data_IF_066868463670
#
_entry.id   IF_066868463670
#
_cell.length_a   1.000
_cell.length_b   1.000
_cell.length_c   1.000
_cell.angle_alpha   90.00
_cell.angle_beta   90.00
_cell.angle_gamma   90.00
#
_symmetry.space_group_name_H-M   'P 1'
#
loop_
_entity.id
_entity.type
_entity.pdbx_description
1 polymer ?
#
# COMPACT_ATOMS: atom_id res chain seq x y z
N UNK A 1 2.30 -0.08 -37.11
CA UNK A 1 3.05 -0.82 -36.43
C UNK A 1 4.15 -0.13 -35.94
N UNK A 2 4.55 0.70 -35.29
CA UNK A 2 5.01 1.94 -34.71
C UNK A 2 6.63 1.62 -35.00
N UNK A 3 6.97 2.69 -35.91
CA UNK A 3 8.66 2.47 -36.39
C UNK A 3 8.94 2.99 -36.17
N UNK A 4 10.51 3.13 -35.60
CA UNK A 4 11.82 4.05 -35.55
C UNK A 4 12.66 4.22 -36.32
N UNK A 5 13.16 5.01 -37.20
CA UNK A 5 13.89 4.73 -38.40
C UNK A 5 13.82 3.91 -39.31
N UNK A 6 12.28 3.12 -39.40
CA UNK A 6 12.26 2.46 -40.44
C UNK A 6 12.66 1.21 -40.01
N UNK A 7 13.15 0.60 -39.09
CA UNK A 7 13.04 -0.79 -37.68
C UNK A 7 11.48 -0.64 -37.40
N UNK A 8 10.94 -1.78 -37.64
CA UNK A 8 9.76 -2.27 -36.54
C UNK A 8 9.93 -2.82 -35.47
N UNK A 9 9.87 -1.80 -34.47
CA UNK A 9 10.55 -2.30 -32.59
C UNK A 9 9.42 -2.79 -32.07
N UNK A 10 8.22 -3.06 -32.63
CA UNK A 10 7.09 -3.89 -31.32
C UNK A 10 6.02 -4.26 -32.15
N UNK A 11 5.84 -5.58 -32.34
CA UNK A 11 4.88 -6.46 -33.27
C UNK A 11 3.79 -6.94 -31.68
N UNK A 12 2.97 -5.73 -31.77
CA UNK A 12 1.87 -6.20 -31.12
C UNK A 12 0.46 -7.09 -32.29
N UNK A 13 0.27 -8.34 -31.78
CA UNK A 13 -0.61 -8.91 -32.59
C UNK A 13 -2.12 -8.03 -32.62
N UNK A 14 -2.34 -7.41 -33.79
CA UNK A 14 -3.72 -6.92 -33.93
C UNK A 14 -5.02 -7.02 -33.67
N UNK A 15 -5.44 -7.15 -32.68
CA UNK A 15 -6.34 -8.01 -32.25
C UNK A 15 -7.53 -6.78 -32.42
N UNK A 16 -8.30 -6.07 -33.60
CA UNK A 16 -9.25 -5.22 -33.87
C UNK A 16 -10.74 -5.71 -33.28
N UNK A 17 -11.17 -5.57 -32.33
CA UNK A 17 -12.94 -6.23 -31.98
C UNK A 17 -13.40 -4.62 -32.17
N UNK A 18 -14.35 -4.33 -32.76
CA UNK A 18 -14.99 -3.12 -32.98
C UNK A 18 -16.21 -3.31 -31.67
N UNK A 19 -16.39 -2.92 -30.90
CA UNK A 19 -17.53 -3.08 -30.14
C UNK A 19 -17.45 -2.85 -28.36
N UNK A 20 -16.16 -3.06 -27.94
CA UNK A 20 -15.99 -2.78 -26.25
C UNK A 20 -15.43 -2.39 -25.64
N UNK A 21 -16.44 -1.80 -24.98
CA UNK A 21 -16.06 -0.29 -24.18
C UNK A 21 -15.00 -0.44 -23.01
N UNK A 22 -14.64 -1.54 -22.63
CA UNK A 22 -13.59 -2.04 -21.42
C UNK A 22 -12.80 -3.19 -22.07
N UNK A 23 -11.36 -2.61 -22.37
CA UNK A 23 -10.10 -3.62 -22.81
C UNK A 23 -10.25 -4.20 -21.32
N UNK A 24 -10.09 -5.60 -21.21
CA UNK A 24 -10.06 -6.95 -20.43
C UNK A 24 -8.46 -7.09 -19.83
N UNK A 25 -7.51 -6.18 -20.49
CA UNK A 25 -6.43 -6.28 -19.72
C UNK A 25 -6.14 -4.72 -19.66
N UNK A 26 -5.20 -4.74 -18.69
CA UNK A 26 -3.98 -3.19 -18.13
C UNK A 26 -2.88 -3.71 -17.75
N UNK A 27 -2.33 -2.93 -18.99
CA UNK A 27 -0.66 -3.19 -18.86
C UNK A 27 -0.23 -1.86 -18.82
N UNK A 28 0.87 -1.63 -17.45
CA UNK A 28 1.51 -1.01 -17.39
C UNK A 28 3.56 -1.37 -17.54
N UNK A 29 3.89 -0.20 -18.36
CA UNK A 29 5.14 -0.67 -19.08
C UNK A 29 6.26 0.37 -18.55
N UNK A 30 6.98 0.04 -18.17
CA UNK A 30 8.05 1.08 -17.72
C UNK A 30 9.93 0.50 -18.03
N UNK A 31 10.33 1.73 -18.83
CA UNK A 31 11.89 1.37 -19.57
C UNK A 31 12.81 2.45 -18.92
N UNK A 32 13.99 2.32 -18.81
CA UNK A 32 15.20 3.64 -18.25
C UNK A 32 15.97 2.52 -17.31
N UNK A 33 16.96 3.65 -17.12
CA UNK A 33 18.22 2.68 -16.67
C UNK A 33 18.50 3.59 -14.99
N UNK A 34 18.72 2.84 -14.13
CA UNK A 34 18.98 3.39 -12.65
C UNK A 34 20.00 2.79 -12.33
N UNK A 35 21.08 3.47 -11.45
CA UNK A 35 22.19 3.12 -10.28
C UNK A 35 21.76 3.03 -9.00
N UNK A 36 21.76 1.59 -8.60
CA UNK A 36 22.98 1.02 -8.86
C UNK A 36 22.23 -0.75 -9.98
N UNK A 37 20.85 -0.31 -10.17
CA UNK A 37 20.34 -1.68 -11.08
C UNK A 37 20.07 -2.03 -12.31
N UNK A 38 21.23 -0.95 -13.23
CA UNK A 38 21.22 -0.51 -14.54
C UNK A 38 20.24 -0.51 -15.30
N UNK A 39 20.31 -0.90 -16.55
CA UNK A 39 18.91 -1.00 -17.38
C UNK A 39 17.87 -1.56 -16.92
N UNK A 40 16.35 -1.19 -17.45
CA UNK A 40 15.22 -2.03 -16.48
C UNK A 40 14.00 -1.81 -17.97
N UNK A 41 13.67 -3.20 -17.74
CA UNK A 41 12.26 -2.68 -17.82
C UNK A 41 11.10 -3.53 -16.80
N UNK A 42 9.90 -3.12 -16.38
CA UNK A 42 9.00 -2.80 -15.53
C UNK A 42 7.75 -3.71 -16.06
N UNK A 43 6.84 -4.27 -15.97
CA UNK A 43 5.76 -4.61 -16.51
C UNK A 43 4.85 -4.86 -15.58
N UNK A 44 3.92 -4.94 -15.38
CA UNK A 44 2.22 -5.00 -14.25
C UNK A 44 1.56 -5.10 -15.46
N UNK A 45 0.97 -6.84 -15.59
CA UNK A 45 -0.18 -6.63 -16.57
C UNK A 45 -1.20 -7.18 -15.77
N UNK A 46 -2.57 -7.02 -15.41
CA UNK A 46 -3.46 -7.25 -14.96
C UNK A 46 -4.74 -7.91 -16.16
N UNK A 47 -5.48 -8.86 -16.20
CA UNK A 47 -6.49 -9.05 -17.06
C UNK A 47 -7.52 -9.45 -15.63
N UNK A 48 -9.11 -9.00 -16.43
CA UNK A 48 -10.06 -9.00 -15.85
C UNK A 48 -10.54 -10.08 -15.68
N UNK A 49 -10.84 -10.91 -14.44
CA UNK A 49 -11.33 -12.08 -14.36
C UNK A 49 -13.37 -12.16 -13.60
N UNK A 50 -13.29 -11.24 -13.83
CA UNK A 50 -14.85 -11.03 -13.12
C UNK A 50 -15.22 -9.38 -13.77
N UNK A 51 -16.67 -9.19 -13.37
CA UNK A 51 -16.83 -7.61 -13.53
C UNK A 51 -16.00 -6.64 -12.41
N UNK A 52 -15.74 -7.39 -11.35
CA UNK A 52 -15.33 -6.60 -10.52
C UNK A 52 -13.44 -7.27 -10.09
N UNK A 53 -13.35 -8.39 -10.20
CA UNK A 53 -11.95 -8.38 -9.80
C UNK A 53 -10.77 -8.44 -11.32
N UNK A 54 -9.75 -8.26 -11.03
CA UNK A 54 -8.99 -8.21 -11.97
C UNK A 54 -7.38 -8.88 -11.72
N UNK A 55 -6.82 -9.85 -12.08
CA UNK A 55 -5.71 -10.52 -11.42
C UNK A 55 -4.51 -10.76 -12.51
N UNK A 56 -3.40 -10.31 -11.80
CA UNK A 56 -2.52 -10.24 -12.84
C UNK A 56 -0.85 -10.20 -12.02
N UNK A 57 -0.23 -10.16 -12.65
CA UNK A 57 1.54 -10.26 -12.27
C UNK A 57 2.56 -9.09 -12.85
N UNK A 58 3.36 -9.07 -11.87
CA UNK A 58 4.86 -8.11 -12.11
C UNK A 58 5.98 -8.70 -12.83
N UNK A 59 6.06 -8.79 -13.63
CA UNK A 59 7.69 -8.79 -14.23
C UNK A 59 8.34 -7.52 -14.66
N UNK A 60 9.53 -7.70 -13.72
CA UNK A 60 10.53 -6.42 -14.28
C UNK A 60 11.53 -7.57 -14.40
N UNK A 61 12.44 -7.07 -15.56
CA UNK A 61 13.96 -7.13 -15.90
C UNK A 61 14.85 -5.83 -15.22
N UNK A 62 15.57 -5.98 -14.74
CA UNK A 62 17.28 -5.44 -14.24
C UNK A 62 18.46 -5.83 -14.59
N UNK A 63 19.47 -5.09 -15.52
CA UNK A 63 20.71 -5.79 -16.40
C UNK A 63 21.71 -6.41 -15.02
N UNK A 64 21.40 -5.42 -13.99
CA UNK A 64 22.70 -5.96 -12.93
C UNK A 64 21.67 -6.89 -11.69
N UNK A 65 20.78 -6.55 -11.46
CA UNK A 65 19.92 -7.72 -10.35
C UNK A 65 18.93 -8.80 -10.53
N UNK A 66 18.71 -8.70 -11.94
CA UNK A 66 18.18 -10.10 -12.30
C UNK A 66 16.52 -9.65 -12.64
N UNK A 67 15.70 -10.58 -12.29
CA UNK A 67 14.45 -10.68 -12.35
C UNK A 67 13.96 -10.64 -10.73
N UNK A 68 11.93 -9.64 -11.49
CA UNK A 68 11.55 -9.26 -9.66
C UNK A 68 10.30 -9.79 -10.63
N UNK A 69 9.31 -10.94 -9.90
CA UNK A 69 8.21 -11.07 -10.12
C UNK A 69 7.62 -11.14 -9.25
N UNK A 70 6.52 -11.17 -9.06
CA UNK A 70 4.98 -11.36 -8.07
C UNK A 70 3.71 -10.91 -8.66
N UNK A 71 2.70 -11.55 -7.75
CA UNK A 71 1.57 -11.07 -7.85
C UNK A 71 1.03 -9.32 -7.94
N UNK A 72 0.01 -9.30 -8.62
CA UNK A 72 -1.36 -7.70 -8.73
C UNK A 72 -2.56 -8.43 -9.11
N UNK A 73 -3.61 -7.72 -7.79
CA UNK A 73 -4.67 -7.79 -7.71
C UNK A 73 -5.21 -6.29 -7.83
N UNK A 74 -6.32 -6.44 -8.08
CA UNK A 74 -7.73 -4.89 -8.07
C UNK A 74 -8.81 -5.56 -7.70
N UNK A 75 -9.23 -5.00 -6.91
CA UNK A 75 -10.66 -5.28 -6.80
C UNK A 75 -11.28 -3.64 -6.81
N UNK A 76 -12.73 -4.01 -7.24
CA UNK A 76 -13.47 -2.62 -7.58
C UNK A 76 -15.26 -2.98 -8.00
N UNK A 77 -15.32 -2.96 -7.04
CA UNK A 77 -17.33 -3.43 -7.76
C UNK A 77 -17.75 -2.28 -7.30
N UNK A 78 -17.51 -0.82 -7.63
CA UNK A 78 -18.67 0.06 -7.48
C UNK A 78 -19.28 0.43 -8.88
N UNK A 79 -18.84 -0.21 -9.94
CA UNK A 79 -19.84 -0.38 -11.20
C UNK A 79 -20.96 -1.87 -11.33
N UNK A 80 -20.61 -2.31 -10.32
CA UNK A 80 -21.19 -3.61 -10.14
C UNK A 80 -22.21 -4.03 -9.39
N UNK A 81 -22.21 -3.67 -8.63
CA UNK A 81 -23.03 -3.98 -6.96
C UNK A 81 -24.34 -2.97 -7.04
N UNK A 82 -25.25 -4.05 -7.15
CA UNK A 82 -26.53 -3.41 -6.66
C UNK A 82 -27.09 -3.61 -5.43
N UNK A 83 -26.47 -3.90 -4.09
CA UNK A 83 -26.86 -3.95 -2.56
C UNK A 83 -26.59 -3.05 -2.49
N UNK A 84 -25.33 -2.03 -3.00
CA UNK A 84 -25.03 -0.74 -2.07
C UNK A 84 -23.59 -0.51 -1.31
N UNK A 85 -23.20 -2.05 -1.38
CA UNK A 85 -21.91 -2.06 -0.50
C UNK A 85 -20.85 -1.74 -1.90
N UNK A 86 -19.77 -1.28 -1.44
CA UNK A 86 -18.67 -0.47 -1.98
C UNK A 86 -17.62 -1.17 -1.81
N UNK A 87 -16.54 -2.02 -2.53
CA UNK A 87 -15.50 -2.16 -2.56
C UNK A 87 -14.46 -1.56 -3.33
N UNK A 88 -13.08 -1.15 -3.07
CA UNK A 88 -12.15 -0.79 -3.57
C UNK A 88 -11.04 -1.22 -3.78
N UNK A 89 -9.85 -2.08 -4.00
CA UNK A 89 -9.10 -2.09 -3.19
C UNK A 89 -7.41 -2.79 -4.41
N UNK A 90 -6.24 -2.82 -4.09
CA UNK A 90 -5.29 -3.19 -5.14
C UNK A 90 -4.04 -3.62 -4.11
N UNK A 91 -3.71 -4.71 -4.37
CA UNK A 91 -2.35 -5.69 -4.45
C UNK A 91 -1.24 -5.90 -5.12
N UNK A 92 -0.06 -5.53 -4.82
CA UNK A 92 1.18 -5.80 -5.37
C UNK A 92 1.72 -6.45 -4.47
N UNK A 93 2.63 -7.72 -4.95
CA UNK A 93 3.74 -8.06 -4.12
C UNK A 93 4.93 -8.31 -4.80
N UNK A 94 5.81 -8.18 -4.96
CA UNK A 94 7.42 -8.70 -5.46
C UNK A 94 8.30 -9.41 -4.84
N UNK A 95 8.74 -10.41 -5.64
CA UNK A 95 10.24 -10.92 -5.20
C UNK A 95 11.07 -10.76 -6.35
N UNK A 96 12.58 -10.76 -5.30
CA UNK A 96 13.66 -10.67 -6.13
C UNK A 96 14.66 -11.60 -5.94
N UNK A 97 15.58 -12.09 -6.57
CA UNK A 97 17.34 -12.55 -5.58
C UNK A 97 17.89 -11.45 -6.56
N UNK A 98 18.69 -10.82 -5.31
CA UNK A 98 19.54 -9.59 -5.76
C UNK A 98 20.66 -9.95 -6.02
N UNK A 99 21.16 -10.18 -7.91
CA UNK A 99 22.40 -10.28 -7.83
C UNK A 99 23.26 -9.30 -7.72
N UNK A 100 22.97 -8.27 -7.78
CA UNK A 100 23.94 -6.92 -7.50
C UNK A 100 25.07 -7.03 -6.18
N UNK A 101 26.08 -6.21 -6.02
CA UNK A 101 26.44 -6.04 -4.81
C UNK A 101 25.71 -5.17 -4.02
N UNK A 102 25.34 -5.64 -2.97
CA UNK A 102 23.87 -4.95 -2.12
C UNK A 102 25.13 -4.03 -1.15
N UNK A 103 24.70 -2.94 -1.15
CA UNK A 103 25.41 -1.67 -0.39
C UNK A 103 24.23 -1.64 1.12
N UNK A 104 25.53 -1.75 2.34
CA UNK A 104 24.27 -1.40 3.44
C UNK A 104 23.25 -0.17 3.34
N UNK A 105 22.10 -0.19 4.36
CA UNK A 105 21.23 0.28 3.83
C UNK A 105 21.63 1.56 5.29
N UNK A 106 20.72 2.86 5.43
CA UNK A 106 20.96 3.71 5.98
C UNK A 106 21.20 3.44 7.52
N UNK A 107 21.02 2.55 7.74
CA UNK A 107 21.49 1.60 9.12
C UNK A 107 22.48 0.82 9.75
N UNK A 108 23.45 1.17 8.44
CA UNK A 108 24.47 0.16 8.52
C UNK A 108 24.37 -1.66 7.67
N UNK A 109 23.47 -1.87 7.78
CA UNK A 109 23.02 -3.41 7.62
C UNK A 109 22.98 -3.59 6.07
N UNK A 110 23.26 -5.11 5.43
CA UNK A 110 23.79 -5.41 4.33
C UNK A 110 22.24 -6.40 3.98
N UNK A 111 21.13 -5.45 3.29
CA UNK A 111 19.97 -6.49 2.86
C UNK A 111 20.46 -8.01 2.82
N UNK A 112 19.95 -9.03 2.85
CA UNK A 112 20.19 -10.43 1.85
C UNK A 112 19.53 -10.15 0.49
N UNK A 113 20.19 -11.45 -0.78
CA UNK A 113 19.83 -11.28 -1.98
C UNK A 113 18.63 -11.43 -1.88
N UNK A 114 17.98 -12.15 -1.12
CA UNK A 114 16.31 -12.40 -1.21
C UNK A 114 15.63 -10.94 -1.07
N UNK A 115 15.07 -10.75 -1.71
CA UNK A 115 14.46 -9.48 -1.26
C UNK A 115 13.17 -9.07 -1.63
N UNK A 116 11.70 -8.66 -1.35
CA UNK A 116 10.65 -8.46 -1.44
C UNK A 116 9.78 -7.41 -1.37
N UNK A 117 8.19 -7.06 -1.19
CA UNK A 117 7.45 -5.98 -0.86
C UNK A 117 6.52 -6.79 -1.20
N UNK A 118 5.39 -6.19 -0.47
CA UNK A 118 3.74 -6.47 -0.36
C UNK A 118 3.47 -4.47 0.03
N UNK A 119 2.33 -4.18 -1.34
CA UNK A 119 2.17 -2.95 -1.02
C UNK A 119 0.50 -3.16 -1.42
N UNK A 120 -0.58 -2.24 -0.86
CA UNK A 120 -1.88 -2.55 -1.03
C UNK A 120 -2.45 -1.77 -0.31
N UNK A 121 -3.85 -1.18 -0.41
CA UNK A 121 -5.00 -0.34 0.13
C UNK A 121 -6.31 -1.28 -0.28
N UNK A 122 -7.49 -1.34 0.50
CA UNK A 122 -8.90 -1.16 0.45
C UNK A 122 -9.18 -1.05 1.39
N UNK A 123 -10.15 0.09 0.42
CA UNK A 123 -11.44 0.78 0.71
C UNK A 123 -12.73 0.69 0.62
N UNK A 124 -13.61 -0.13 1.71
CA UNK A 124 -15.18 -0.01 2.17
C UNK A 124 -16.05 0.68 2.01
N UNK A 125 -17.26 0.74 1.63
CA UNK A 125 -18.70 1.49 2.36
C UNK A 125 -19.35 0.41 2.69
N UNK A 126 -20.22 0.21 3.53
CA UNK A 126 -21.54 -0.67 3.62
C UNK A 126 -22.66 -0.20 3.88
N UNK A 127 -24.18 -0.90 3.03
CA UNK A 127 -24.94 -0.67 3.43
C UNK A 127 -25.65 -0.09 5.07
N UNK A 128 -24.91 -1.02 5.82
CA UNK A 128 -24.73 -0.47 7.15
C UNK A 128 -24.31 0.44 8.46
N UNK A 129 -23.59 1.88 7.07
CA UNK A 129 -22.78 2.45 7.13
C UNK A 129 -21.68 2.45 7.92
N UNK A 130 -20.78 1.19 8.06
CA UNK A 130 -19.44 0.82 8.12
C UNK A 130 -18.92 1.39 6.79
N UNK A 131 -17.61 2.43 7.05
CA UNK A 131 -16.53 2.69 6.04
C UNK A 131 -15.24 2.04 6.56
N UNK A 132 -14.93 1.34 6.02
CA UNK A 132 -13.58 0.39 6.00
C UNK A 132 -12.19 1.03 5.16
N UNK A 133 -10.59 1.83 5.86
CA UNK A 133 -9.67 2.55 4.46
C UNK A 133 -8.69 1.08 5.19
N UNK A 134 -7.79 0.92 4.82
CA UNK A 134 -6.49 0.12 4.96
C UNK A 134 -5.74 -0.05 3.67
N UNK A 135 -4.52 -0.06 4.27
CA UNK A 135 -3.27 0.07 3.82
C UNK A 135 -2.54 -0.64 4.49
N UNK A 136 -1.07 -1.48 3.40
CA UNK A 136 -0.07 -2.43 3.81
C UNK A 136 0.95 -1.70 3.19
N UNK A 137 2.15 -1.94 3.99
CA UNK A 137 3.55 -1.51 3.56
C UNK A 137 4.49 -2.37 4.04
N UNK A 138 4.99 -3.25 3.32
CA UNK A 138 6.05 -4.29 3.78
C UNK A 138 7.09 -4.46 2.88
N UNK A 139 8.62 -4.10 3.63
CA UNK A 139 9.77 -4.21 2.34
C UNK A 139 10.62 -5.31 2.95
N UNK A 140 11.43 -5.85 2.49
CA UNK A 140 12.42 -6.60 3.11
C UNK A 140 13.72 -5.85 3.43
N UNK A 141 13.28 -4.59 3.25
CA UNK A 141 14.84 -3.29 3.15
C UNK A 141 14.10 -2.58 3.08
N UNK A 142 14.57 -1.02 3.66
CA UNK A 142 14.25 0.15 3.34
C UNK A 142 14.39 1.11 1.88
N UNK A 143 15.05 0.56 0.87
CA UNK A 143 15.45 0.77 -0.11
C UNK A 143 15.17 -0.32 -1.18
N UNK A 144 14.55 -1.10 -0.93
CA UNK A 144 13.62 -2.00 -1.85
C UNK A 144 12.37 -1.27 -3.01
N UNK A 145 11.92 -0.24 -2.60
CA UNK A 145 10.73 0.22 -3.24
C UNK A 145 11.68 1.30 -4.10
N UNK A 146 12.43 2.01 -3.49
CA UNK A 146 13.59 2.97 -3.69
C UNK A 146 14.56 2.34 -4.93
N UNK A 147 15.19 1.00 -5.53
CA UNK A 147 15.37 0.76 -6.02
C UNK A 147 15.17 -0.11 -7.49
N UNK A 148 13.59 -0.67 -7.05
CA UNK A 148 13.07 -1.48 -7.41
C UNK A 148 11.56 -0.76 -8.69
N UNK A 149 11.01 -0.52 -8.02
CA UNK A 149 9.95 0.58 -7.59
C UNK A 149 9.58 1.95 -7.44
N UNK A 150 10.45 3.40 -8.09
CA UNK A 150 10.13 4.38 -7.04
C UNK A 150 8.55 5.35 -7.65
N UNK A 151 8.22 4.67 -8.52
CA UNK A 151 6.69 5.15 -8.91
C UNK A 151 6.12 4.70 -7.97
N UNK A 152 6.01 3.84 -6.92
CA UNK A 152 5.04 3.20 -5.67
C UNK A 152 5.59 3.95 -4.83
N UNK A 153 6.59 4.61 -4.32
CA UNK A 153 7.26 5.36 -3.40
C UNK A 153 6.50 7.11 -2.73
N UNK A 154 5.63 7.33 -3.58
CA UNK A 154 5.18 8.89 -3.65
C UNK A 154 3.48 8.84 -3.12
N UNK A 155 3.51 8.02 -2.18
CA UNK A 155 1.74 8.42 -1.43
C UNK A 155 1.66 7.76 0.01
N UNK A 156 3.24 7.28 0.38
CA UNK A 156 2.61 5.94 1.57
C UNK A 156 3.65 7.12 2.93
N UNK A 157 2.76 7.61 3.59
CA UNK A 157 3.24 8.24 5.32
C UNK A 157 3.03 7.11 5.74
N UNK A 158 4.40 7.05 6.91
CA UNK A 158 3.83 5.80 7.90
C UNK A 158 2.66 6.21 8.81
N UNK A 159 2.22 5.10 8.75
CA UNK A 159 2.33 3.57 9.41
C UNK A 159 2.58 2.86 8.31
N UNK A 160 3.29 1.90 8.49
CA UNK A 160 3.82 0.20 7.37
C UNK A 160 2.34 -0.21 7.00
N UNK A 161 1.34 -0.41 8.42
CA UNK A 161 0.11 -1.12 8.16
C UNK A 161 -1.16 -0.14 9.34
N UNK A 162 -2.19 0.18 8.60
CA UNK A 162 -2.75 1.10 8.96
C UNK A 162 -4.48 0.12 8.39
N UNK A 163 -5.16 0.06 9.55
CA UNK A 163 -6.93 -0.42 9.05
C UNK A 163 -7.64 0.21 9.76
N UNK A 164 -8.90 0.79 9.72
CA UNK A 164 -9.94 1.72 10.27
C UNK A 164 -10.83 1.60 10.09
N UNK A 165 -11.82 1.61 10.58
CA UNK A 165 -13.33 1.38 11.03
C UNK A 165 -13.95 2.31 11.30
N UNK A 166 -14.89 2.90 10.76
CA UNK A 166 -16.04 4.01 11.30
C UNK A 166 -17.36 3.79 11.09
N UNK A 167 -17.82 4.14 11.79
CA UNK A 167 -19.47 4.02 11.82
C UNK A 167 -19.77 4.86 12.60
N UNK A 168 -21.38 5.60 11.97
CA UNK A 168 -22.40 7.07 12.69
C UNK A 168 -22.77 6.20 13.40
N UNK A 169 -22.86 6.74 14.97
CA UNK A 169 -23.07 6.43 15.99
C UNK A 169 -24.14 7.16 16.95
N UNK A 170 -25.64 7.21 17.26
CA UNK A 170 -25.97 8.43 17.81
C UNK A 170 -25.72 9.75 17.41
N UNK A 171 -24.72 11.03 17.90
CA UNK A 171 -24.86 12.12 17.42
C UNK A 171 -23.40 12.09 16.90
N UNK A 172 -22.78 10.97 16.67
CA UNK A 172 -21.14 10.85 16.54
C UNK A 172 -20.51 10.09 15.82
N UNK A 173 -19.12 9.65 15.56
CA UNK A 173 -18.76 8.68 14.81
C UNK A 173 -18.62 7.45 16.19
N UNK A 174 -18.25 6.43 15.96
CA UNK A 174 -17.80 5.10 16.61
C UNK A 174 -16.40 4.94 15.48
N UNK A 175 -14.89 5.05 15.71
CA UNK A 175 -14.43 4.03 15.26
C UNK A 175 -12.82 3.25 16.06
N UNK A 176 -12.46 1.87 15.07
CA UNK A 176 -11.82 1.19 15.77
C UNK A 176 -10.25 1.56 14.40
N UNK A 177 -9.35 1.51 15.05
CA UNK A 177 -8.20 2.27 14.47
C UNK A 177 -7.13 0.69 15.03
N UNK A 178 -6.55 0.44 14.24
CA UNK A 178 -5.42 -0.95 14.07
C UNK A 178 -3.94 -0.07 13.40
N UNK A 179 -2.87 0.41 14.24
CA UNK A 179 -1.77 0.52 13.58
C UNK A 179 -0.53 -0.06 14.08
N UNK A 180 -0.28 -1.06 13.00
CA UNK A 180 0.90 -2.41 13.22
C UNK A 180 2.02 -1.58 12.66
N UNK A 181 3.44 -1.96 12.88
CA UNK A 181 4.82 -2.16 12.47
C UNK A 181 4.93 -3.24 11.64
N UNK A 182 5.49 -2.94 10.73
CA UNK A 182 5.54 -4.10 9.58
C UNK A 182 7.14 -4.30 9.51
N UNK A 183 8.03 -3.81 9.68
CA UNK A 183 9.30 -3.93 9.32
C UNK A 183 9.82 -3.51 10.61
N UNK A 184 11.70 -3.49 10.64
CA UNK A 184 12.63 -3.76 11.76
C UNK A 184 13.25 -2.28 11.52
N UNK A 185 13.00 -1.45 10.69
CA UNK A 185 13.99 -0.70 10.79
C UNK A 185 13.97 1.08 11.56
N UNK A 186 12.62 1.29 11.83
CA UNK A 186 11.57 2.19 13.22
C UNK A 186 11.50 2.01 13.85
N UNK A 187 11.55 2.84 15.23
CA UNK A 187 10.95 2.97 16.37
C UNK A 187 9.50 3.62 15.96
N UNK A 188 8.89 3.07 15.67
CA UNK A 188 7.21 3.15 15.19
C UNK A 188 6.07 2.52 16.84
N UNK A 189 5.41 3.13 18.09
CA UNK A 189 4.71 2.86 18.96
C UNK A 189 3.28 2.54 18.21
N UNK A 190 2.67 1.07 18.10
CA UNK A 190 2.09 0.58 17.69
C UNK A 190 0.84 0.74 18.35
N UNK A 191 -0.07 0.84 17.77
CA UNK A 191 -1.54 0.83 18.37
C UNK A 191 -2.66 -0.46 18.06
N UNK A 192 -3.24 -0.71 18.86
CA UNK A 192 -3.58 -2.50 18.62
C UNK A 192 -4.58 -2.67 20.09
N UNK A 193 -6.16 -2.12 19.70
CA UNK A 193 -6.10 -1.61 18.92
C UNK A 193 -6.80 0.15 19.46
N UNK A 194 -7.10 0.86 18.71
CA UNK A 194 -7.09 2.13 19.42
C UNK A 194 -8.67 2.57 19.35
N UNK A 195 -9.93 2.34 20.28
CA UNK A 195 -11.34 2.64 20.16
C UNK A 195 -11.86 4.42 20.16
N UNK A 196 -12.32 4.73 19.75
CA UNK A 196 -12.54 6.52 19.57
C UNK A 196 -13.97 6.57 19.53
N UNK A 197 -14.61 7.39 20.24
CA UNK A 197 -15.76 7.99 19.95
C UNK A 197 -15.51 9.75 19.95
N UNK A 198 -16.28 10.12 18.69
CA UNK A 198 -16.06 11.50 18.26
C UNK A 198 -18.10 12.15 18.19
N UNK A 199 -18.13 12.86 19.24
CA UNK A 199 -19.25 13.96 19.20
C UNK A 199 -19.32 15.02 17.82
N UNK A 200 -19.69 15.35 17.17
CA UNK A 200 -19.72 16.34 16.19
C UNK A 200 -20.73 17.44 17.00
N UNK A 201 -19.85 18.60 16.41
CA UNK A 201 -20.26 20.15 17.35
C UNK A 201 -21.66 20.13 16.80
N UNK A 202 -22.63 20.74 18.56
CA UNK A 202 -23.77 20.69 18.31
C UNK A 202 -24.08 22.13 19.34
N UNK A 203 -25.35 22.70 19.27
CA UNK A 203 -25.73 23.39 19.98
C UNK A 203 -26.23 22.88 21.44
N UNK A 204 -25.56 23.78 22.53
CA UNK A 204 -26.05 23.41 24.07
C UNK A 204 -27.34 23.65 24.21
N UNK A 205 -28.70 22.94 24.20
CA UNK A 205 -29.78 23.51 24.48
C UNK A 205 -30.85 24.42 23.47
N UNK A 206 -30.94 25.60 24.01
CA UNK A 206 -31.37 26.61 23.36
C UNK A 206 -30.50 28.16 23.39
N UNK A 207 -29.24 27.92 24.27
CA UNK A 207 -28.03 28.28 24.36
C UNK A 207 -27.14 29.02 22.85
N UNK A 208 -26.30 30.09 22.58
CA UNK A 208 -25.92 30.00 21.80
C UNK A 208 -24.34 29.30 21.65
N UNK A 209 -23.91 28.80 22.58
CA UNK A 209 -22.85 27.90 22.65
C UNK A 209 -22.86 26.40 22.35
N UNK A 210 -21.37 26.52 21.52
CA UNK A 210 -21.90 24.84 21.03
C UNK A 210 -20.60 23.95 21.89
N UNK A 211 -21.01 23.05 21.29
CA UNK A 211 -20.06 21.51 22.55
C UNK A 211 -19.89 20.35 20.95
N UNK A 212 -18.08 20.32 21.79
CA UNK A 212 -17.99 19.08 20.64
C UNK A 212 -17.08 18.21 21.69
N UNK A 213 -16.77 16.70 21.69
CA UNK A 213 -16.24 15.87 22.55
C UNK A 213 -15.65 14.99 22.16
N UNK A 214 -14.99 14.19 22.74
CA UNK A 214 -14.32 13.00 22.08
C UNK A 214 -14.09 12.06 23.66
N UNK A 215 -14.03 10.98 22.79
CA UNK A 215 -13.08 9.65 23.84
C UNK A 215 -12.57 8.70 23.16
N UNK A 216 -11.02 8.00 23.46
CA UNK A 216 -10.84 7.06 23.34
C UNK A 216 -9.92 6.01 24.02
N UNK A 217 -9.46 5.14 23.68
CA UNK A 217 -9.30 4.03 24.73
C UNK A 217 -8.03 3.40 23.78
N UNK A 218 -6.74 3.44 23.85
CA UNK A 218 -6.03 2.67 22.90
C UNK A 218 -5.26 1.97 23.86
N UNK A 219 -4.52 0.27 23.05
CA UNK A 219 -3.37 -0.18 23.70
C UNK A 219 -2.25 0.34 22.47
N UNK A 220 -0.80 0.53 23.66
CA UNK A 220 -0.02 0.80 22.89
C UNK A 220 1.16 -0.25 23.24
N UNK A 221 1.76 -0.74 21.68
CA UNK A 221 3.13 -1.47 21.97
C UNK A 221 4.11 -0.58 21.21
N UNK A 222 5.46 -0.88 22.31
CA UNK A 222 6.51 -0.48 21.34
C UNK A 222 7.74 -1.56 21.16
N UNK A 223 7.89 -1.71 19.79
CA UNK A 223 8.30 -2.85 19.39
C UNK A 223 9.74 -1.83 19.09
N UNK A 224 11.24 -1.88 20.00
CA UNK A 224 12.42 -1.98 19.47
C UNK A 224 13.07 -1.88 18.31
N UNK A 225 13.44 -1.29 17.37
CA UNK A 225 14.00 -2.03 16.16
C UNK A 225 15.19 -2.15 16.73
N UNK A 226 15.09 -3.44 15.79
CA UNK A 226 16.43 -4.56 16.03
C UNK A 226 18.30 -3.87 15.83
N UNK A 227 18.24 -3.18 15.94
CA UNK A 227 19.80 -2.19 14.97
C UNK A 227 19.81 -0.81 15.83
N UNK A 228 18.55 0.07 16.22
CA UNK A 228 19.46 0.92 16.77
C UNK A 228 19.78 0.84 18.49
N UNK A 229 21.39 1.74 18.32
CA UNK A 229 22.19 1.41 19.06
C UNK A 229 22.08 2.39 20.14
N UNK A 230 21.03 1.28 21.31
CA UNK A 230 20.37 2.35 22.33
C UNK A 230 20.97 2.73 23.10
N UNK A 231 20.69 4.44 23.36
CA UNK A 231 21.01 4.92 24.94
C UNK A 231 20.29 4.22 25.65
N UNK A 232 20.96 4.54 26.88
CA UNK A 232 20.25 3.63 27.75
C UNK A 232 18.78 4.20 28.41
N UNK A 233 17.53 4.07 28.18
CA UNK A 233 16.94 5.07 28.57
C UNK A 233 16.22 4.14 29.61
N UNK A 234 16.21 5.03 31.08
CA UNK A 234 15.46 4.58 32.52
C UNK A 234 14.21 4.76 32.07
N UNK A 235 13.31 3.16 32.40
CA UNK A 235 12.48 3.93 32.65
C UNK A 235 11.92 4.80 33.68
N UNK A 236 11.12 6.04 33.65
CA UNK A 236 10.28 7.08 34.30
C UNK A 236 9.12 6.75 35.00
N UNK A 237 8.96 6.07 35.43
CA UNK A 237 7.19 5.93 36.22
C UNK A 237 6.40 6.86 36.55
N UNK A 238 5.64 7.70 35.67
CA UNK A 238 4.96 8.55 36.21
C UNK A 238 3.69 8.03 36.63
N UNK A 239 3.60 7.97 37.85
CA UNK A 239 2.23 7.66 38.91
C UNK A 239 1.31 9.46 38.27
#
# INVERSE_FOLDING_TARGET
>A
VPHLAGIPFFYLPYYGQEGYHDIPYDIELNTGSQEPQGRYLRTTTLVRQTKSLWVGALLDYYSKSGFLIGPALRYDNSKTTNDGTIWRGNLKSGYINDRNAIESDIYGRTPDANRGFLIGNINGHTTNNFDFAGQFYFTSDPNFIRSFRPREIAEIGLPQASFEVVKPFAQGYVSATVIAKADNYQDVAEKLPELRYDLTERRIGETPFNHRAFVSASYLSERPSAALPLPQFTTLLIL
#
